data_IF_409859077224
#
_entry.id   IF_409859077224
#
_cell.length_a   1.000
_cell.length_b   1.000
_cell.length_c   1.000
_cell.angle_alpha   90.00
_cell.angle_beta   90.00
_cell.angle_gamma   90.00
#
_symmetry.space_group_name_H-M   'P 1'
#
loop_
_entity.id
_entity.type
_entity.pdbx_description
1 polymer ?
#
# COMPACT_ATOMS: atom_id res chain seq x y z
N UNK A 1 22.81 49.25 11.95
CA UNK A 1 22.52 47.93 10.39
C UNK A 1 21.80 46.68 11.02
N UNK A 2 21.03 46.58 10.85
CA UNK A 2 20.15 45.44 11.54
C UNK A 2 20.83 44.28 10.24
N UNK A 3 20.93 42.97 10.60
CA UNK A 3 20.89 41.77 10.29
C UNK A 3 19.65 40.80 10.70
N UNK A 4 19.19 41.30 9.33
CA UNK A 4 17.87 40.49 9.40
C UNK A 4 18.13 38.42 8.40
N UNK A 5 17.95 37.82 9.30
CA UNK A 5 17.24 36.45 8.87
C UNK A 5 17.78 36.24 7.27
N UNK A 6 17.72 35.04 7.24
CA UNK A 6 18.11 34.46 5.47
C UNK A 6 17.83 32.78 6.06
N UNK A 7 16.65 32.13 6.44
CA UNK A 7 16.25 30.84 6.23
C UNK A 7 15.35 30.69 4.94
N UNK A 8 16.72 30.21 4.07
CA UNK A 8 15.59 29.77 2.68
C UNK A 8 15.50 27.99 3.01
N UNK A 9 14.46 28.11 3.50
CA UNK A 9 13.66 26.81 3.16
C UNK A 9 13.53 26.55 1.83
N UNK A 10 13.65 25.95 0.82
CA UNK A 10 13.58 25.56 -0.47
C UNK A 10 11.87 23.84 -0.28
N UNK A 11 11.02 24.16 0.21
CA UNK A 11 9.99 23.50 -0.19
C UNK A 11 9.34 23.69 -1.73
N UNK A 12 10.30 22.23 -2.08
CA UNK A 12 9.50 22.13 -3.65
C UNK A 12 8.42 21.16 -3.60
N UNK A 13 7.12 22.19 -3.86
CA UNK A 13 6.07 21.37 -3.96
C UNK A 13 6.24 20.89 -5.60
N UNK A 14 6.12 19.56 -5.79
CA UNK A 14 5.92 18.90 -7.16
C UNK A 14 4.52 18.45 -7.29
N UNK A 15 3.71 19.56 -8.16
CA UNK A 15 2.35 18.98 -8.48
C UNK A 15 2.97 18.46 -9.45
N UNK A 16 2.52 16.90 -9.44
CA UNK A 16 2.22 16.36 -10.46
C UNK A 16 0.94 16.17 -11.11
N UNK A 17 1.08 16.64 -12.45
CA UNK A 17 -0.27 16.53 -13.59
C UNK A 17 -0.39 15.23 -13.46
N UNK A 18 -1.57 14.23 -12.77
CA UNK A 18 -1.87 12.78 -12.83
C UNK A 18 -2.34 13.49 -14.15
N UNK A 19 -1.87 12.84 -15.45
CA UNK A 19 -2.72 12.31 -16.44
C UNK A 19 -3.39 11.35 -16.51
N UNK A 20 -4.36 10.76 -16.23
CA UNK A 20 -5.43 9.94 -16.17
C UNK A 20 -4.79 8.88 -17.24
N UNK A 21 -3.81 8.46 -17.77
CA UNK A 21 -3.69 7.05 -18.24
C UNK A 21 -3.79 5.63 -17.38
N UNK A 22 -4.70 5.29 -17.89
CA UNK A 22 -5.41 4.06 -16.96
C UNK A 22 -4.47 2.92 -17.14
N UNK A 23 -2.63 2.98 -16.81
CA UNK A 23 -2.25 2.06 -16.93
C UNK A 23 -2.14 1.09 -15.59
N UNK A 24 -2.53 -0.25 -15.74
CA UNK A 24 -1.92 -0.81 -14.74
C UNK A 24 -0.59 -1.56 -14.09
N UNK A 25 0.19 -0.65 -14.56
CA UNK A 25 1.26 -0.95 -14.51
C UNK A 25 1.69 -0.39 -13.13
N UNK A 26 2.43 -2.16 -12.38
CA UNK A 26 2.77 -2.00 -10.59
C UNK A 26 3.32 -0.81 -10.52
N UNK A 27 2.97 -0.42 -9.13
CA UNK A 27 4.08 0.78 -8.43
C UNK A 27 5.13 0.01 -7.57
N UNK A 28 6.38 0.40 -8.02
CA UNK A 28 7.38 0.35 -7.27
C UNK A 28 8.09 0.79 -6.22
N UNK A 29 8.44 0.58 -5.00
CA UNK A 29 8.85 1.29 -4.08
C UNK A 29 10.50 0.49 -3.83
N UNK A 30 11.29 0.93 -3.95
CA UNK A 30 13.08 0.81 -4.10
C UNK A 30 14.05 1.22 -3.74
N UNK A 31 15.57 0.61 -3.33
CA UNK A 31 16.10 1.66 -2.96
C UNK A 31 17.41 0.64 -3.52
N UNK A 32 18.93 0.40 -3.24
CA UNK A 32 19.89 -0.42 -3.63
C UNK A 32 20.23 -1.73 -3.48
N UNK A 33 19.10 -2.38 -2.14
CA UNK A 33 18.96 -3.35 -1.83
C UNK A 33 17.72 -4.29 -1.81
N UNK A 34 16.59 -4.00 -2.54
CA UNK A 34 15.31 -4.07 -2.57
C UNK A 34 14.30 -3.36 -3.45
N UNK A 35 13.51 -3.73 -3.93
CA UNK A 35 12.47 -3.23 -5.02
C UNK A 35 10.88 -4.37 -4.41
N UNK A 36 9.79 -3.54 -4.34
CA UNK A 36 9.17 -4.34 -4.02
C UNK A 36 8.24 -3.53 -4.55
N UNK A 37 7.22 -4.13 -6.05
CA UNK A 37 5.81 -4.13 -6.71
C UNK A 37 4.82 -4.72 -6.25
N UNK A 38 3.63 -3.66 -5.94
CA UNK A 38 2.51 -3.93 -5.87
C UNK A 38 1.36 -3.30 -6.82
N UNK A 39 0.52 -4.24 -7.26
CA UNK A 39 -0.62 -4.02 -8.44
C UNK A 39 -1.40 -2.99 -7.57
N UNK A 40 -1.77 -2.39 -8.54
CA UNK A 40 -2.58 -0.71 -8.15
C UNK A 40 -3.64 -1.02 -8.53
N UNK A 41 -4.41 -2.70 -8.88
CA UNK A 41 -5.77 -2.86 -9.19
C UNK A 41 -6.17 -3.58 -7.79
N UNK A 42 -4.91 -3.88 -6.79
CA UNK A 42 -5.62 -4.85 -5.66
C UNK A 42 -4.69 -4.37 -4.49
N UNK A 43 -3.66 -3.75 -4.42
CA UNK A 43 -2.65 -3.30 -3.54
C UNK A 43 -1.75 -4.54 -3.05
N UNK A 44 -1.88 -5.84 -3.52
CA UNK A 44 -1.24 -7.09 -3.46
C UNK A 44 0.44 -7.03 -3.95
N UNK A 45 1.01 -7.34 -3.10
CA UNK A 45 2.38 -7.81 -4.06
C UNK A 45 2.59 -8.06 -4.74
N UNK A 46 3.53 -8.02 -6.29
CA UNK A 46 3.44 -8.35 -7.36
C UNK A 46 4.74 -9.00 -7.27
N UNK A 47 5.93 -8.64 -6.65
CA UNK A 47 7.11 -8.84 -6.68
C UNK A 47 7.71 -8.41 -5.61
N UNK A 48 9.33 -8.89 -5.40
CA UNK A 48 10.08 -8.63 -4.47
C UNK A 48 11.04 -9.27 -5.25
N UNK A 49 12.22 -7.72 -5.26
CA UNK A 49 13.55 -8.78 -5.94
C UNK A 49 14.49 -7.81 -5.52
N UNK A 50 15.99 -8.49 -5.73
CA UNK A 50 17.21 -7.30 -4.96
C UNK A 50 17.77 -6.62 -6.86
N UNK A 51 17.27 -5.72 -6.57
CA UNK A 51 17.60 -4.62 -8.24
C UNK A 51 19.50 -5.10 -8.65
N UNK A 52 20.28 -5.22 -7.28
CA UNK A 52 21.82 -5.50 -8.04
C UNK A 52 22.12 -6.73 -8.69
N UNK A 53 21.37 -7.72 -8.13
CA UNK A 53 21.54 -9.40 -8.27
C UNK A 53 20.32 -9.82 -9.81
N UNK A 54 19.51 -9.34 -9.34
CA UNK A 54 18.30 -9.38 -10.60
C UNK A 54 17.62 -10.82 -9.63
N UNK A 55 17.77 -10.65 -8.39
CA UNK A 55 17.21 -12.06 -7.83
C UNK A 55 15.70 -11.80 -7.44
N UNK A 56 15.31 -12.55 -8.34
CA UNK A 56 13.56 -12.32 -7.57
C UNK A 56 13.08 -13.42 -6.48
N UNK A 57 12.88 -12.74 -5.36
CA UNK A 57 12.31 -13.48 -4.10
C UNK A 57 10.77 -13.88 -4.36
N UNK A 58 9.52 -13.32 -5.35
CA UNK A 58 8.75 -13.47 -5.96
C UNK A 58 8.56 -13.32 -7.11
N UNK A 59 8.34 -14.33 -7.53
CA UNK A 59 8.46 -13.90 -9.26
C UNK A 59 7.09 -14.42 -10.29
N UNK A 60 6.31 -15.11 -9.32
CA UNK A 60 4.80 -15.51 -10.02
C UNK A 60 3.51 -15.34 -9.41
N UNK A 61 3.61 -13.60 -9.20
CA UNK A 61 2.16 -13.33 -8.77
C UNK A 61 0.64 -14.22 -8.84
N UNK A 62 -0.05 -14.77 -8.10
CA UNK A 62 -1.03 -14.86 -8.90
C UNK A 62 -2.28 -13.53 -9.89
N UNK A 63 -3.22 -13.93 -10.34
CA UNK A 63 -4.16 -13.45 -11.36
C UNK A 63 -4.43 -12.17 -10.31
N UNK A 64 -4.92 -12.85 -9.34
CA UNK A 64 -5.45 -11.58 -8.15
C UNK A 64 -4.35 -11.59 -6.55
N UNK A 65 -3.15 -10.95 -6.65
CA UNK A 65 -2.50 -10.86 -5.41
C UNK A 65 -2.84 -10.51 -4.27
N UNK A 66 -2.52 -10.98 -2.93
CA UNK A 66 -3.34 -10.64 -1.55
C UNK A 66 -2.16 -9.99 -0.91
N UNK A 67 -2.23 -9.27 -0.21
CA UNK A 67 -1.48 -8.25 0.89
C UNK A 67 -2.19 -8.66 2.09
N UNK A 68 -3.56 -8.97 2.24
CA UNK A 68 -4.11 -9.52 3.40
C UNK A 68 -5.49 -9.89 3.10
N UNK A 69 -5.78 -10.88 4.22
CA UNK A 69 -6.63 -11.85 4.54
C UNK A 69 -7.36 -11.79 5.85
N UNK A 70 -8.70 -11.49 5.92
CA UNK A 70 -9.33 -11.15 7.30
C UNK A 70 -10.25 -12.02 7.18
N UNK A 71 -10.24 -13.19 8.40
CA UNK A 71 -11.29 -14.04 8.38
C UNK A 71 -11.39 -13.76 10.57
N UNK A 72 -13.11 -13.24 9.75
CA UNK A 72 -14.26 -12.82 10.93
C UNK A 72 -14.58 -13.63 11.60
N UNK A 73 -15.35 -13.89 12.71
CA UNK A 73 -16.16 -15.21 12.88
C UNK A 73 -17.74 -13.93 13.46
N UNK A 74 -18.42 -14.05 12.96
CA UNK A 74 -19.99 -13.62 13.18
C UNK A 74 -20.72 -13.87 14.81
N UNK A 75 -21.71 -13.45 15.30
CA UNK A 75 -22.48 -14.05 16.46
C UNK A 75 -23.30 -15.47 16.39
N UNK A 76 -23.33 -15.59 15.18
CA UNK A 76 -23.61 -17.10 14.96
C UNK A 76 -22.85 -18.22 14.89
N UNK A 77 -21.33 -17.75 15.40
CA UNK A 77 -19.99 -18.78 14.84
C UNK A 77 -19.88 -18.94 13.44
N UNK A 78 -20.72 -18.28 12.32
CA UNK A 78 -20.08 -18.73 10.50
C UNK A 78 -18.73 -17.84 10.68
N UNK A 79 -17.89 -18.30 9.96
CA UNK A 79 -16.90 -17.52 9.50
C UNK A 79 -17.13 -16.53 8.47
N UNK A 80 -16.95 -15.21 8.08
CA UNK A 80 -16.61 -14.58 7.03
C UNK A 80 -15.22 -13.91 6.96
N UNK A 81 -14.78 -14.40 5.49
CA UNK A 81 -13.71 -13.76 5.03
C UNK A 81 -13.28 -12.72 3.75
N UNK A 82 -12.75 -11.55 4.33
CA UNK A 82 -12.74 -10.46 3.43
C UNK A 82 -11.25 -10.36 3.08
N UNK A 83 -10.75 -9.88 1.96
CA UNK A 83 -9.83 -9.81 1.34
C UNK A 83 -9.25 -9.05 0.25
N UNK A 84 -8.15 -8.07 0.06
CA UNK A 84 -8.44 -6.98 -0.84
C UNK A 84 -8.49 -7.29 -2.45
N UNK A 85 -8.65 -8.77 -2.92
CA UNK A 85 -8.83 -8.70 -4.27
C UNK A 85 -10.40 -8.76 -4.80
N UNK A 86 -11.10 -8.60 -3.67
CA UNK A 86 -12.53 -8.48 -3.37
C UNK A 86 -13.21 -6.98 -3.14
N UNK A 87 -12.09 -6.24 -2.90
CA UNK A 87 -12.22 -4.93 -2.51
C UNK A 87 -12.35 -4.28 -4.32
N UNK A 88 -12.69 -2.96 -3.66
CA UNK A 88 -12.65 -2.11 -4.76
C UNK A 88 -11.19 -1.26 -5.35
N UNK A 89 -10.68 -1.01 -6.52
CA UNK A 89 -9.07 -0.78 -6.22
C UNK A 89 -9.01 0.28 -4.87
N UNK A 90 -7.79 0.45 -4.51
CA UNK A 90 -7.15 0.88 -3.25
C UNK A 90 -6.35 2.10 -3.83
N UNK A 91 -6.96 3.15 -2.76
CA UNK A 91 -6.21 4.34 -2.88
C UNK A 91 -4.46 4.20 -2.45
N UNK A 92 -3.76 4.60 -3.13
CA UNK A 92 -2.35 4.62 -3.05
C UNK A 92 -1.84 5.76 -2.66
N UNK A 93 -0.89 6.00 -2.10
CA UNK A 93 -0.27 6.80 -1.84
C UNK A 93 1.40 6.83 -1.18
N UNK A 94 2.17 7.19 -2.70
CA UNK A 94 3.74 7.18 -1.90
C UNK A 94 4.01 8.31 -1.49
N UNK A 95 4.95 7.73 -0.83
CA UNK A 95 6.68 8.93 -0.51
C UNK A 95 7.74 8.82 -0.93
N UNK A 96 9.23 8.86 -0.46
CA UNK A 96 10.35 8.61 -1.03
C UNK A 96 10.08 7.59 -0.90
N UNK A 97 10.39 6.97 0.58
CA UNK A 97 10.66 5.73 1.56
C UNK A 97 9.47 4.89 1.63
N UNK A 98 8.59 5.17 1.87
CA UNK A 98 7.35 4.79 2.11
C UNK A 98 5.99 4.74 0.49
N UNK A 99 4.64 3.80 0.87
CA UNK A 99 4.06 3.64 0.53
C UNK A 99 2.85 3.31 0.91
N UNK A 100 2.07 3.60 1.14
CA UNK A 100 0.29 3.38 1.83
C UNK A 100 -0.64 3.38 0.86
N UNK A 101 -1.32 2.14 1.26
CA UNK A 101 -2.62 1.57 0.57
C UNK A 101 -3.16 1.60 1.70
N UNK A 102 -4.79 1.83 0.94
CA UNK A 102 -6.10 1.75 1.43
C UNK A 102 -7.04 1.73 0.61
N UNK A 103 -7.97 0.26 1.64
CA UNK A 103 -8.85 -0.42 0.88
C UNK A 103 -10.35 0.42 2.33
N UNK A 104 -10.98 1.06 1.67
CA UNK A 104 -12.29 1.48 2.59
C UNK A 104 -13.58 0.69 1.79
N UNK A 105 -14.47 1.07 2.96
CA UNK A 105 -15.70 0.32 2.57
C UNK A 105 -16.66 -1.24 2.60
N UNK A 106 -15.97 -1.72 3.67
CA UNK A 106 -16.05 -3.13 3.73
C UNK A 106 -17.43 -3.74 4.31
N UNK A 107 -18.18 -4.47 3.33
CA UNK A 107 -19.22 -4.45 4.38
C UNK A 107 -18.79 -5.89 5.39
N UNK A 108 -19.76 -5.77 6.41
CA UNK A 108 -19.49 -7.12 7.90
C UNK A 108 -20.98 -7.56 7.55
N UNK A 109 -21.37 -8.39 7.24
CA UNK A 109 -22.52 -9.49 7.34
C UNK A 109 -23.60 -8.19 6.96
N UNK A 110 -24.26 -7.76 8.04
CA UNK A 110 -25.38 -7.43 7.47
C UNK A 110 -25.31 -5.35 7.49
N UNK A 111 -24.12 -4.95 8.13
CA UNK A 111 -23.78 -3.95 8.15
C UNK A 111 -22.99 -3.34 6.82
N UNK A 112 -23.47 -2.15 6.31
CA UNK A 112 -22.03 -1.54 5.02
C UNK A 112 -21.50 -0.62 5.84
N UNK A 113 -19.98 -0.48 4.70
CA UNK A 113 -18.87 0.17 5.00
C UNK A 113 -18.41 0.40 5.92
N UNK A 114 -18.58 -0.46 6.71
CA UNK A 114 -18.42 -0.32 8.77
C UNK A 114 -16.86 -0.92 8.67
N UNK A 115 -16.03 -1.49 7.63
CA UNK A 115 -14.75 -1.69 7.95
C UNK A 115 -13.48 -1.15 6.69
N UNK A 116 -12.26 -0.71 6.77
CA UNK A 116 -11.51 0.05 6.25
C UNK A 116 -10.74 -1.09 7.14
N UNK A 117 -9.27 -1.16 5.36
CA UNK A 117 -7.79 -1.85 5.87
C UNK A 117 -6.99 -0.75 5.53
N UNK A 118 -5.96 -0.54 5.75
CA UNK A 118 -4.83 0.42 5.79
C UNK A 118 -3.40 -0.97 5.28
N UNK A 119 -2.54 -0.31 4.71
CA UNK A 119 -1.49 -0.81 4.77
C UNK A 119 -0.12 -0.31 4.31
N UNK A 120 0.30 0.10 5.19
CA UNK A 120 1.71 0.85 5.06
C UNK A 120 2.86 -0.05 4.73
N UNK A 121 3.61 0.41 3.44
CA UNK A 121 5.23 -0.40 3.83
C UNK A 121 6.02 0.96 3.73
N UNK A 122 7.08 0.41 4.24
CA UNK A 122 7.61 1.49 5.01
C UNK A 122 9.48 0.49 4.23
N UNK A 123 9.94 1.19 3.24
CA UNK A 123 11.52 0.56 2.79
C UNK A 123 12.42 1.45 3.28
N UNK A 124 13.40 0.95 4.29
CA UNK A 124 14.24 2.09 4.68
C UNK A 124 15.80 2.27 3.83
N UNK A 125 15.98 3.44 3.64
CA UNK A 125 17.39 4.31 3.01
C UNK A 125 18.28 2.96 2.93
N UNK A 126 18.79 2.25 2.26
CA UNK A 126 20.20 1.40 2.07
C UNK A 126 19.78 0.05 2.86
N UNK A 127 18.67 -0.46 3.14
CA UNK A 127 18.26 -1.58 3.69
C UNK A 127 17.57 -2.89 2.95
N UNK A 128 18.13 -3.89 2.75
CA UNK A 128 17.37 -4.90 2.31
C UNK A 128 15.99 -5.39 3.07
N UNK A 129 15.68 -4.54 4.09
CA UNK A 129 14.28 -5.08 4.98
C UNK A 129 13.51 -3.75 4.42
N UNK A 130 12.08 -3.77 4.66
CA UNK A 130 10.94 -3.68 4.27
C UNK A 130 9.79 -3.86 5.64
N UNK A 131 9.35 -2.81 5.85
CA UNK A 131 8.08 -3.12 7.18
C UNK A 131 6.53 -3.15 6.82
N UNK A 132 6.12 -3.85 6.85
CA UNK A 132 4.31 -3.60 6.42
C UNK A 132 3.86 -4.16 7.92
N UNK A 133 3.12 -2.13 7.84
CA UNK A 133 2.28 -2.45 9.29
C UNK A 133 0.71 -2.35 8.42
N UNK A 134 -0.44 -3.38 8.91
CA UNK A 134 -1.48 -2.81 8.59
C UNK A 134 -2.64 -2.22 10.13
N UNK A 135 -3.47 -1.65 9.71
CA UNK A 135 -4.06 -1.49 10.21
C UNK A 135 -5.86 -1.97 9.88
N UNK A 136 -6.79 -1.84 10.74
CA UNK A 136 -8.10 -2.56 10.62
C UNK A 136 -9.13 -1.72 11.45
N UNK A 137 -9.53 -0.65 10.76
CA UNK A 137 -10.82 0.34 11.38
C UNK A 137 -12.15 -0.74 11.19
N UNK A 138 -12.80 -1.00 12.06
CA UNK A 138 -13.68 -1.77 12.30
C UNK A 138 -14.73 -1.12 13.10
N UNK A 139 -15.73 -0.22 12.41
CA UNK A 139 -17.20 0.77 13.35
C UNK A 139 -18.46 0.13 13.04
N UNK A 140 -18.16 -1.47 13.33
CA UNK A 140 -19.53 -2.08 13.41
C UNK A 140 -20.16 -2.18 14.79
N UNK A 141 -21.78 -2.16 15.21
CA UNK A 141 -22.15 -2.32 16.07
C UNK A 141 -23.02 -3.54 16.38
#
# INVERSE_FOLDING_TARGET
MSVLNRIFGFAVLVSINLAAAGGNAPLTLENQHLAISFSSQTGGIVSIADPETHHEFVSQPSAEPLSWRLVLKNRSGKEVTLENAQAAPPQIETETDSLTVKWTGFDLADQQDVLDIRMECLLEPDSDTAYLRFWVDNRSH
#
